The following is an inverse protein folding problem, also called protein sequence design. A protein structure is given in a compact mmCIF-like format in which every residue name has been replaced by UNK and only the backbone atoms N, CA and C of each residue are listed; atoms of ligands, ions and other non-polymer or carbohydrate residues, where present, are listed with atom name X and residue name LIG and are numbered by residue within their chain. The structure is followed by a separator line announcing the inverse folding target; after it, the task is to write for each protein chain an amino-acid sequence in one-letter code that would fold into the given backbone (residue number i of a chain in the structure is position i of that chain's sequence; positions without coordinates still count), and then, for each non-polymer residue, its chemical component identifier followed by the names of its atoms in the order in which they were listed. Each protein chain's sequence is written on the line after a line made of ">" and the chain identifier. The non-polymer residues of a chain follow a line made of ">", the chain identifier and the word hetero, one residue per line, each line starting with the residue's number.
data_IF_618301198922
#
_entry.id   IF_618301198922
#
_cell.length_a   1.000
_cell.length_b   1.000
_cell.length_c   1.000
_cell.angle_alpha   90.00
_cell.angle_beta   90.00
_cell.angle_gamma   90.00
#
_symmetry.space_group_name_H-M   'P 1'
#
loop_
_entity.id
_entity.type
_entity.pdbx_description
1 polymer ?
#
# COMPACT_ATOMS: atom_id res chain seq x y z
N UNK A 1 -3.71 5.59 -12.58
CA UNK A 1 -3.49 4.49 -11.10
C UNK A 1 -1.96 4.45 -11.47
N UNK A 2 -1.24 4.92 -10.11
CA UNK A 2 -0.30 4.85 -9.81
C UNK A 2 0.17 3.39 -9.05
N UNK A 3 0.94 2.33 -9.53
CA UNK A 3 1.99 1.24 -8.59
C UNK A 3 2.59 1.79 -7.79
N UNK A 4 3.05 1.35 -6.59
CA UNK A 4 3.97 1.69 -5.77
C UNK A 4 4.25 0.38 -5.19
N UNK A 5 5.84 0.14 -4.63
CA UNK A 5 6.27 -0.85 -3.42
C UNK A 5 6.59 0.28 -2.51
N UNK A 6 5.73 0.06 -1.40
CA UNK A 6 6.23 0.96 -0.25
C UNK A 6 6.57 0.56 0.80
N UNK A 7 7.24 0.77 2.11
CA UNK A 7 7.48 -0.44 3.40
C UNK A 7 6.52 0.56 4.35
N UNK A 8 5.89 -0.61 4.69
CA UNK A 8 4.16 0.12 5.58
C UNK A 8 4.07 -1.17 6.11
N UNK A 9 3.05 -0.87 7.21
CA UNK A 9 2.50 -1.54 8.19
C UNK A 9 1.20 -2.05 6.99
N UNK A 10 0.95 -3.31 6.79
CA UNK A 10 -0.43 -3.44 6.02
C UNK A 10 -1.53 -3.45 6.65
N UNK A 11 -2.80 -2.94 5.79
CA UNK A 11 -3.93 -2.97 6.32
C UNK A 11 -5.16 -3.70 5.68
N UNK A 12 -6.16 -3.85 6.04
CA UNK A 12 -7.01 -4.80 5.37
C UNK A 12 -8.23 -3.86 4.99
N UNK A 13 -8.90 -3.14 6.16
CA UNK A 13 -9.82 -1.93 5.36
C UNK A 13 -9.65 -0.65 5.86
N UNK A 14 -10.50 0.33 5.49
CA UNK A 14 -10.59 1.79 5.79
C UNK A 14 -10.91 1.94 7.22
N UNK A 15 -11.32 1.14 8.24
CA UNK A 15 -11.51 1.00 9.13
C UNK A 15 -10.49 1.77 10.17
N UNK A 16 -10.76 2.84 11.34
CA UNK A 16 -10.53 3.46 12.15
C UNK A 16 -9.34 2.19 13.17
N UNK A 17 -8.00 2.50 13.55
CA UNK A 17 -6.96 1.95 14.30
C UNK A 17 -8.06 1.75 15.45
N UNK A 18 -7.47 0.41 15.37
CA UNK A 18 -7.90 -0.66 16.51
C UNK A 18 -9.68 -1.13 16.15
N UNK A 19 -10.45 -0.52 15.38
CA UNK A 19 -11.70 -1.08 14.90
C UNK A 19 -11.47 -2.31 14.53
N UNK A 20 -10.71 -2.64 13.57
CA UNK A 20 -10.53 -4.38 12.68
C UNK A 20 -9.25 -5.13 13.48
N UNK A 21 -9.38 -6.41 14.12
CA UNK A 21 -8.63 -7.19 14.66
C UNK A 21 -8.12 -7.89 13.78
N UNK A 22 -7.82 -7.75 12.33
CA UNK A 22 -7.27 -8.28 11.38
C UNK A 22 -6.34 -6.79 11.14
N UNK A 23 -6.03 -5.88 11.28
CA UNK A 23 -5.48 -4.63 11.67
C UNK A 23 -4.68 -4.48 12.56
N UNK A 24 -5.72 -4.94 13.62
CA UNK A 24 -4.48 -5.26 14.55
C UNK A 24 -3.28 -6.25 14.63
N UNK A 25 -3.74 -7.36 14.28
CA UNK A 25 -3.16 -8.43 14.16
C UNK A 25 -1.48 -7.75 13.16
N UNK A 26 -1.88 -7.23 11.80
CA UNK A 26 -1.12 -6.78 10.85
C UNK A 26 -0.15 -5.94 11.69
N UNK A 27 -0.67 -5.20 12.33
CA UNK A 27 0.12 -3.99 13.43
C UNK A 27 1.64 -4.74 14.20
N UNK A 28 0.74 -5.79 15.00
CA UNK A 28 2.13 -6.68 15.46
C UNK A 28 2.82 -7.30 15.17
N UNK A 29 2.20 -7.70 13.38
CA UNK A 29 3.84 -7.96 12.48
C UNK A 29 5.10 -7.10 11.97
N UNK A 30 4.36 -5.93 12.35
CA UNK A 30 5.26 -5.02 11.86
C UNK A 30 5.30 -4.19 10.44
N UNK A 31 6.58 -3.77 10.22
CA UNK A 31 6.58 -3.53 8.63
C UNK A 31 6.70 -3.93 7.85
N UNK A 32 6.07 -4.31 6.24
CA UNK A 32 6.37 -5.19 5.22
C UNK A 32 6.67 -4.28 3.69
N UNK A 33 7.57 -4.73 3.02
CA UNK A 33 7.40 -4.27 1.48
C UNK A 33 6.11 -4.29 1.13
N UNK A 34 5.16 -3.59 0.56
CA UNK A 34 3.75 -3.69 0.17
C UNK A 34 3.45 -3.05 -1.47
N UNK A 35 3.14 -3.48 -2.06
CA UNK A 35 2.68 -3.33 -3.51
C UNK A 35 1.24 -2.67 -3.42
N UNK A 36 1.41 -1.86 -3.62
CA UNK A 36 0.14 -0.89 -3.64
C UNK A 36 -0.17 0.06 -4.84
N UNK A 37 -1.58 0.12 -5.20
CA UNK A 37 -1.83 1.09 -6.63
C UNK A 37 -2.41 2.27 -5.59
N UNK A 38 -2.41 3.30 -5.92
CA UNK A 38 -2.86 4.52 -5.92
C UNK A 38 -3.58 5.03 -6.83
N UNK A 39 -4.56 5.85 -6.15
CA UNK A 39 -5.81 6.08 -6.47
C UNK A 39 -6.19 7.67 -7.03
N UNK A 40 -6.27 7.90 -8.17
CA UNK A 40 -6.35 9.89 -8.28
C UNK A 40 -7.51 9.82 -8.28
N UNK A 41 -8.80 9.24 -8.16
CA UNK A 41 -10.36 9.95 -8.18
C UNK A 41 -10.87 8.85 -6.86
N UNK A 42 -11.52 9.82 -6.42
CA UNK A 42 -12.74 8.89 -5.67
C UNK A 42 -13.75 8.30 -5.98
N UNK A 43 -14.13 7.00 -5.79
CA UNK A 43 -14.86 6.07 -5.81
C UNK A 43 -15.96 6.20 -4.93
N UNK A 44 -16.76 5.26 -5.70
CA UNK A 44 -18.55 5.14 -4.50
C UNK A 44 -18.02 4.04 -3.15
N UNK A 45 -16.60 3.70 -3.48
CA UNK A 45 -16.34 2.52 -2.24
C UNK A 45 -15.21 3.26 -1.25
N UNK A 46 -15.66 2.98 -0.16
CA UNK A 46 -14.32 3.39 0.86
C UNK A 46 -13.06 2.78 0.95
N UNK A 47 -12.10 2.88 0.81
CA UNK A 47 -10.14 2.75 0.56
C UNK A 47 -10.23 3.42 1.85
N UNK A 48 -8.79 2.31 2.34
CA UNK A 48 -7.50 3.03 3.61
C UNK A 48 -6.94 4.29 2.17
N UNK A 49 -6.15 4.99 3.27
CA UNK A 49 -5.90 6.09 2.60
C UNK A 49 -4.37 6.02 3.94
N UNK A 50 -3.30 7.41 2.74
CA UNK A 50 -2.07 6.91 3.12
C UNK A 50 -1.46 8.49 2.81
N UNK A 51 -0.86 8.94 3.54
CA UNK A 51 0.23 10.38 2.64
C UNK A 51 1.26 9.63 2.20
N UNK A 52 1.62 9.86 0.86
CA UNK A 52 3.04 9.42 0.36
C UNK A 52 3.46 10.57 -0.18
N UNK A 53 5.25 11.02 -0.31
CA UNK A 53 5.79 11.89 -0.57
C UNK A 53 5.22 11.89 -2.32
N UNK A 54 5.18 12.67 -3.11
CA UNK A 54 5.19 12.78 -4.57
C UNK A 54 5.61 14.21 -4.72
N UNK A 55 6.89 14.24 -5.44
CA UNK A 55 7.53 15.65 -5.82
C UNK A 55 7.67 16.46 -4.84
N UNK A 56 7.93 15.59 -3.71
CA UNK A 56 8.13 16.34 -2.61
C UNK A 56 7.50 17.30 -1.52
N UNK A 57 5.96 16.81 -2.02
CA UNK A 57 4.71 17.08 -1.70
C UNK A 57 4.40 16.35 -0.88
N UNK A 58 3.79 16.46 0.26
CA UNK A 58 2.90 15.03 1.40
C UNK A 58 1.07 15.35 0.28
N UNK A 59 1.14 13.98 -0.19
CA UNK A 59 -0.39 14.26 -0.82
C UNK A 59 -1.07 13.00 0.01
N UNK A 60 -2.62 12.86 0.18
CA UNK A 60 -2.96 12.25 0.90
C UNK A 60 -4.32 11.41 -0.46
N UNK A 61 -3.72 9.80 0.01
CA UNK A 61 -4.00 9.04 -1.36
C UNK A 61 -5.08 7.83 -0.90
N UNK A 62 -6.18 7.77 -1.32
CA UNK A 62 -6.33 6.71 -1.76
C UNK A 62 -5.59 5.26 -2.54
N UNK A 63 -5.86 4.24 -1.67
CA UNK A 63 -4.78 3.28 -2.56
C UNK A 63 -5.64 1.81 -2.29
N UNK A 64 -4.92 0.33 -3.00
CA UNK A 64 -5.52 -0.72 -2.61
C UNK A 64 -4.21 -1.50 -2.80
N UNK A 65 -4.33 -1.79 -1.56
CA UNK A 65 -3.18 -3.25 -1.33
C UNK A 65 -3.27 -4.28 -2.40
N UNK A 66 -2.48 -4.51 -3.20
CA UNK A 66 -2.35 -5.96 -3.73
C UNK A 66 -1.82 -7.18 -3.53
N UNK A 67 -0.51 -6.59 -2.56
CA UNK A 67 0.14 -7.59 -2.08
C UNK A 67 1.39 -7.35 -1.14
N UNK A 68 1.93 -8.06 -0.03
CA UNK A 68 2.61 -8.09 0.95
C UNK A 68 4.13 -8.95 0.83
N UNK A 69 5.16 -8.43 1.16
CA UNK A 69 6.24 -9.38 0.56
C UNK A 69 7.21 -9.22 1.82
N UNK A 70 8.08 -9.87 2.09
CA UNK A 70 9.17 -10.23 3.43
C UNK A 70 10.14 -9.14 3.26
N UNK A 71 10.38 -9.02 1.63
CA UNK A 71 11.60 -7.85 1.54
C UNK A 71 11.59 -7.02 0.01
N UNK A 72 12.28 -6.22 0.03
CA UNK A 72 12.31 -5.54 -1.44
C UNK A 72 12.51 -6.34 -2.54
N UNK A 73 13.50 -7.10 -2.82
CA UNK A 73 13.66 -7.69 -3.74
C UNK A 73 12.43 -8.67 -4.42
N UNK A 74 12.02 -9.42 -3.46
CA UNK A 74 11.01 -10.09 -3.43
C UNK A 74 9.98 -9.57 -4.30
N UNK A 75 9.29 -8.17 -3.55
CA UNK A 75 8.40 -7.30 -4.60
C UNK A 75 8.70 -6.40 -5.67
N UNK A 76 9.85 -6.09 -6.02
CA UNK A 76 10.65 -6.01 -7.14
C UNK A 76 10.25 -7.16 -8.07
N UNK A 77 10.61 -7.93 -7.80
CA UNK A 77 10.60 -9.57 -8.63
C UNK A 77 9.10 -9.84 -9.25
N UNK A 78 8.25 -9.77 -8.41
CA UNK A 78 6.72 -9.39 -8.32
C UNK A 78 6.23 -9.01 -9.42
N UNK A 79 6.27 -7.73 -8.99
CA UNK A 79 6.01 -6.25 -10.66
C UNK A 79 6.66 -6.76 -11.40
N UNK A 80 8.08 -6.87 -11.81
CA UNK A 80 8.64 -7.22 -12.80
C UNK A 80 7.63 -8.15 -13.85
N UNK A 81 7.69 -9.80 -12.74
CA UNK A 81 7.15 -10.84 -13.52
C UNK A 81 5.81 -10.47 -14.05
N UNK A 82 4.92 -9.46 -13.43
CA UNK A 82 3.23 -9.21 -13.94
C UNK A 82 3.11 -7.89 -14.54
N UNK A 83 5.12 -7.41 -15.29
CA UNK A 83 4.76 -6.23 -16.09
C UNK A 83 4.41 -5.20 -15.94
N UNK A 84 4.60 -4.94 -14.25
CA UNK A 84 4.60 -3.34 -13.84
C UNK A 84 5.84 -2.67 -13.94
N UNK A 85 6.20 -1.70 -14.29
CA UNK A 85 7.41 -0.81 -14.31
C UNK A 85 7.20 0.43 -12.86
N UNK A 86 7.76 -0.94 -11.69
CA UNK A 86 7.86 0.27 -10.73
C UNK A 86 9.03 1.04 -10.30
N UNK A 87 9.49 2.45 -10.75
CA UNK A 87 10.30 3.35 -10.59
C UNK A 87 11.16 3.22 -9.04
N UNK A 88 12.35 3.14 -9.51
CA UNK A 88 13.73 3.02 -8.33
C UNK A 88 13.56 4.52 -7.46
#
# INVERSE_FOLDING_TARGET
>A
MSDKIVKMVPFHCARPKGACKKCARLAEEGEKYCLISLQSSAQERARPMMTIEIDGEDVLTEFDLKKTFKNEGEAREYALKIGLEIPI
#
